data_IF_533948318326
#
_entry.id   IF_533948318326
#
_cell.length_a   1.000
_cell.length_b   1.000
_cell.length_c   1.000
_cell.angle_alpha   90.00
_cell.angle_beta   90.00
_cell.angle_gamma   90.00
#
_symmetry.space_group_name_H-M   'P 1'
#
loop_
_entity.id
_entity.type
_entity.pdbx_description
1 polymer ?
#
# COMPACT_ATOMS: atom_id res chain seq x y z
N UNK A 1 3.83 18.03 3.24
CA UNK A 1 2.53 17.58 3.45
C UNK A 1 2.63 17.05 2.19
N UNK A 2 1.31 16.57 1.52
CA UNK A 2 1.19 15.35 0.47
C UNK A 2 1.25 16.30 -0.97
N UNK A 3 2.02 15.65 -1.41
CA UNK A 3 1.86 16.22 -2.88
C UNK A 3 0.65 16.77 -3.59
N UNK A 4 1.23 18.34 -4.13
CA UNK A 4 -0.30 19.15 -4.25
C UNK A 4 -1.13 18.12 -5.54
N UNK A 5 -0.45 17.77 -6.11
CA UNK A 5 -1.18 16.98 -7.27
C UNK A 5 -2.44 15.89 -6.68
N UNK A 6 -2.31 15.37 -5.42
CA UNK A 6 -3.56 14.75 -5.20
C UNK A 6 -4.71 15.67 -4.51
N UNK A 7 -4.13 16.95 -4.35
CA UNK A 7 -5.52 17.52 -3.85
C UNK A 7 -6.20 18.67 -5.14
N UNK A 8 -5.41 18.62 -6.39
CA UNK A 8 -5.59 19.54 -7.04
C UNK A 8 -6.56 18.56 -8.57
N UNK A 9 -6.40 17.38 -8.27
CA UNK A 9 -6.85 16.73 -9.12
C UNK A 9 -5.96 16.16 -10.33
N UNK A 10 -4.54 16.86 -10.10
CA UNK A 10 -3.25 16.68 -11.59
C UNK A 10 -3.36 15.01 -11.26
N UNK A 11 -3.31 13.71 -10.41
CA UNK A 11 -2.83 12.59 -9.85
C UNK A 11 -4.32 11.90 -10.98
N UNK A 12 -5.17 12.06 -10.72
CA UNK A 12 -6.95 11.45 -11.45
C UNK A 12 -6.01 11.11 -13.06
N UNK A 13 -5.41 12.50 -13.68
CA UNK A 13 -5.14 12.26 -15.03
C UNK A 13 -4.14 11.51 -15.08
N UNK A 14 -2.91 11.38 -14.27
CA UNK A 14 -2.16 10.52 -14.76
C UNK A 14 -2.73 8.78 -14.16
N UNK A 15 -3.09 8.74 -13.26
CA UNK A 15 -3.63 6.83 -13.09
C UNK A 15 -5.44 7.43 -13.02
N UNK A 16 -6.01 7.51 -14.10
CA UNK A 16 -7.29 7.57 -14.38
C UNK A 16 -8.32 6.38 -13.29
N UNK A 17 -7.78 4.90 -13.10
CA UNK A 17 -8.12 4.17 -12.21
C UNK A 17 -7.98 3.65 -10.88
N UNK A 18 -7.22 5.22 -9.97
CA UNK A 18 -6.82 4.70 -9.09
C UNK A 18 -6.24 3.64 -8.58
N UNK A 19 -5.72 3.14 -9.33
CA UNK A 19 -4.74 1.18 -9.22
C UNK A 19 -5.98 0.64 -8.30
N UNK A 20 -7.66 0.37 -9.08
CA UNK A 20 -8.57 -0.05 -8.85
C UNK A 20 -8.42 -1.45 -8.93
N UNK A 21 -7.62 -1.93 -10.02
CA UNK A 21 -7.37 -3.25 -10.67
C UNK A 21 -6.43 -3.95 -9.74
N UNK A 22 -5.44 -3.37 -9.11
CA UNK A 22 -4.84 -3.69 -7.58
C UNK A 22 -5.56 -4.48 -6.43
N UNK A 23 -6.79 -3.72 -6.33
CA UNK A 23 -7.61 -3.83 -5.44
C UNK A 23 -8.11 -5.20 -4.67
N UNK A 24 -8.81 -5.57 -5.63
CA UNK A 24 -8.50 -7.51 -5.20
C UNK A 24 -7.33 -8.43 -4.67
N UNK A 25 -6.44 -7.68 -5.56
CA UNK A 25 -5.18 -8.79 -5.05
C UNK A 25 -4.31 -8.42 -3.85
N UNK A 26 -4.78 -6.75 -3.51
CA UNK A 26 -4.49 -6.18 -2.12
C UNK A 26 -5.02 -6.82 -1.13
N UNK A 27 -6.48 -6.71 -1.16
CA UNK A 27 -7.45 -7.19 -0.09
C UNK A 27 -6.98 -8.23 0.13
N UNK A 28 -7.01 -9.34 -1.24
CA UNK A 28 -6.62 -10.81 -0.57
C UNK A 28 -5.38 -11.14 -0.12
N UNK A 29 -4.01 -10.01 -0.01
CA UNK A 29 -2.56 -10.46 0.77
C UNK A 29 -2.88 -9.53 2.18
N UNK A 30 -4.17 -8.58 2.30
CA UNK A 30 -4.72 -8.22 3.74
C UNK A 30 -4.86 -9.06 4.36
N UNK A 31 -6.37 -10.21 3.87
CA UNK A 31 -6.76 -11.25 4.54
C UNK A 31 -5.37 -12.40 4.74
N UNK A 32 -4.29 -12.76 3.91
CA UNK A 32 -3.52 -13.82 3.93
C UNK A 32 -3.15 -13.24 5.31
N UNK A 33 -2.16 -11.92 5.91
CA UNK A 33 -1.72 -11.11 6.74
C UNK A 33 -2.44 -11.59 7.57
N UNK A 34 -3.37 -11.25 8.15
CA UNK A 34 -5.15 -11.35 9.12
C UNK A 34 -4.71 -12.68 9.65
N UNK A 35 -4.74 -13.96 8.38
CA UNK A 35 -4.98 -15.39 8.85
C UNK A 35 -3.56 -15.54 9.26
N UNK A 36 -2.33 -15.45 8.72
CA UNK A 36 -1.29 -15.86 9.30
C UNK A 36 -0.88 -15.45 10.71
N UNK A 37 -1.23 -14.60 11.69
CA UNK A 37 -1.36 -13.88 12.18
C UNK A 37 -2.67 -13.93 13.46
N UNK A 38 -3.59 -14.70 13.37
CA UNK A 38 -4.82 -14.56 13.78
C UNK A 38 -5.13 -13.27 13.99
N UNK A 39 -5.45 -12.44 13.85
CA UNK A 39 -6.07 -10.92 14.11
C UNK A 39 -7.30 -11.70 13.07
N UNK A 40 -8.19 -10.64 13.73
CA UNK A 40 -9.80 -10.53 13.48
C UNK A 40 -10.26 -9.21 13.83
N UNK A 41 -9.84 -8.24 13.31
CA UNK A 41 -10.36 -6.70 13.53
C UNK A 41 -12.05 -6.86 13.39
N UNK A 42 -12.27 -6.16 13.84
CA UNK A 42 -13.95 -5.61 13.75
C UNK A 42 -13.88 -4.06 13.40
N UNK A 43 -12.83 -3.23 13.73
CA UNK A 43 -12.81 -1.90 12.61
C UNK A 43 -11.49 -1.71 11.88
N UNK A 44 -11.45 -1.49 10.93
CA UNK A 44 -10.18 -1.43 10.08
C UNK A 44 -10.60 -0.12 9.71
N UNK A 45 -9.41 0.70 9.79
CA UNK A 45 -9.30 1.82 8.77
C UNK A 45 -8.00 1.80 7.80
N UNK A 46 -8.34 3.12 6.66
CA UNK A 46 -7.50 2.97 5.28
C UNK A 46 -6.88 3.81 4.94
N UNK A 47 -5.74 4.73 5.21
CA UNK A 47 -5.44 5.97 5.20
C UNK A 47 -5.03 5.70 3.60
N UNK A 48 -5.11 6.42 2.96
CA UNK A 48 -5.03 7.12 1.12
C UNK A 48 -6.16 5.73 0.59
N UNK A 49 -7.24 6.18 1.05
CA UNK A 49 -7.63 4.78 0.61
C UNK A 49 -8.52 4.82 -0.75
N UNK A 50 -7.94 6.06 -1.78
CA UNK A 50 -8.56 6.19 -3.14
C UNK A 50 -10.19 6.17 -2.94
N UNK A 51 -10.28 5.20 -4.27
CA UNK A 51 -11.85 4.81 -4.53
C UNK A 51 -12.54 3.94 -3.90
N UNK A 52 -12.02 3.75 -2.34
CA UNK A 52 -12.17 2.79 -1.38
C UNK A 52 -12.82 1.06 -1.72
N UNK A 53 -12.16 0.61 -2.73
CA UNK A 53 -12.11 -0.19 -3.33
C UNK A 53 -11.59 -1.61 -2.86
N UNK A 54 -10.19 -1.33 -2.11
CA UNK A 54 -9.63 -2.23 -1.06
C UNK A 54 -10.24 -3.11 -0.04
N UNK A 55 -11.25 -1.89 0.71
CA UNK A 55 -12.13 -1.97 1.53
C UNK A 55 -12.95 -2.69 1.28
N UNK A 56 -13.89 -2.04 -0.37
CA UNK A 56 -14.87 -2.92 -0.37
C UNK A 56 -15.09 -4.48 -0.56
N UNK A 57 -13.79 -4.59 -1.23
CA UNK A 57 -13.05 -5.89 -1.73
C UNK A 57 -13.03 -6.97 0.05
N UNK A 58 -12.63 -6.02 0.67
CA UNK A 58 -12.52 -6.70 2.41
C UNK A 58 -13.79 -6.83 2.61
N UNK A 59 -14.48 -6.00 2.69
CA UNK A 59 -15.62 -6.42 3.18
C UNK A 59 -16.74 -7.71 2.73
N UNK A 60 -16.35 -7.96 1.64
CA UNK A 60 -16.71 -8.80 0.61
C UNK A 60 -16.52 -10.50 1.27
N UNK A 61 -15.43 -10.70 1.97
CA UNK A 61 -14.51 -11.63 2.30
C UNK A 61 -14.09 -11.94 3.55
N UNK A 62 -15.29 -10.79 4.45
CA UNK A 62 -14.32 -10.76 6.35
C UNK A 62 -15.97 -10.94 6.72
N UNK A 63 -16.13 -10.62 8.21
CA UNK A 63 -16.86 -11.28 9.39
C UNK A 63 -18.08 -9.94 8.54
N UNK A 64 -19.41 -10.22 8.68
CA UNK A 64 -20.64 -9.33 8.29
C UNK A 64 -20.32 -8.28 9.45
N UNK A 65 -20.00 -8.51 10.46
CA UNK A 65 -19.90 -7.50 11.69
C UNK A 65 -18.53 -6.28 11.57
N UNK A 66 -17.92 -7.07 10.57
CA UNK A 66 -16.81 -5.93 10.21
C UNK A 66 -17.12 -4.70 9.60
N UNK A 67 -16.48 -3.66 10.21
CA UNK A 67 -16.78 -1.95 9.80
C UNK A 67 -15.44 -1.93 9.25
N UNK A 68 -15.38 -0.47 8.26
CA UNK A 68 -14.29 -0.32 7.69
C UNK A 68 -14.57 1.30 6.85
N UNK A 69 -13.51 1.80 7.57
CA UNK A 69 -13.32 3.82 6.94
C UNK A 69 -11.95 3.56 6.74
N UNK A 70 -12.32 4.24 5.22
CA UNK A 70 -11.52 4.76 4.58
C UNK A 70 -11.44 6.30 4.78
N UNK A 71 -9.89 6.52 4.53
CA UNK A 71 -9.95 8.25 4.55
C UNK A 71 -8.63 9.07 3.11
N UNK A 72 -9.31 9.71 2.62
CA UNK A 72 -8.60 10.45 1.25
C UNK A 72 -8.55 11.59 1.40
N UNK A 73 -7.43 12.17 1.08
CA UNK A 73 -7.27 13.69 0.64
C UNK A 73 -7.75 14.40 -0.76
N UNK A 74 -7.77 13.28 -1.32
CA UNK A 74 -7.96 13.74 -2.50
C UNK A 74 -9.69 13.78 -2.76
N UNK A 75 -10.41 15.15 -3.31
CA UNK A 75 -11.81 15.04 -3.70
C UNK A 75 -12.06 14.03 -4.71
N UNK A 76 -11.60 14.09 -5.38
CA UNK A 76 -11.89 12.80 -6.74
C UNK A 76 -12.30 11.58 -6.35
N UNK A 77 -11.58 11.20 -5.43
CA UNK A 77 -11.32 9.22 -5.37
C UNK A 77 -12.28 9.68 -4.65
N UNK A 78 -12.64 10.12 -3.24
CA UNK A 78 -13.74 9.75 -2.16
C UNK A 78 -15.40 10.76 -3.10
N UNK A 79 -15.13 11.37 -3.84
CA UNK A 79 -16.63 10.92 -5.07
C UNK A 79 -16.58 9.79 -5.90
N UNK A 80 -15.47 9.34 -6.22
CA UNK A 80 -15.69 8.02 -7.03
C UNK A 80 -16.26 6.93 -5.70
N UNK A 81 -15.27 7.11 -4.66
CA UNK A 81 -15.70 5.97 -3.41
C UNK A 81 -17.89 6.20 -3.39
N UNK A 82 -18.13 6.97 -3.43
CA UNK A 82 -19.59 7.19 -3.31
C UNK A 82 -20.56 5.78 -3.43
N UNK A 83 -20.13 5.28 -4.20
CA UNK A 83 -21.12 3.93 -4.60
C UNK A 83 -20.70 3.05 -4.18
N UNK A 84 -19.42 3.03 -3.86
CA UNK A 84 -19.16 1.86 -2.56
C UNK A 84 -19.76 1.73 -0.94
N UNK A 85 -19.88 3.31 -0.76
CA UNK A 85 -20.58 2.97 0.33
C UNK A 85 -21.73 2.77 0.57
N UNK A 86 -21.66 2.12 2.07
CA UNK A 86 -22.67 1.56 2.46
C UNK A 86 -22.93 1.42 4.12
N UNK A 87 -23.83 0.74 5.23
CA UNK A 87 -23.64 1.31 6.36
C UNK A 87 -22.14 0.39 7.05
N UNK A 88 -21.73 -0.83 6.54
CA UNK A 88 -20.65 -1.16 7.14
C UNK A 88 -19.21 -0.66 6.29
N UNK A 89 -19.33 0.37 5.17
CA UNK A 89 -18.22 0.67 4.48
C UNK A 89 -18.52 2.70 4.24
N UNK A 90 -17.67 3.41 4.73
CA UNK A 90 -17.45 4.86 4.76
C UNK A 90 -15.97 5.37 4.18
N UNK A 91 -16.27 6.38 3.26
CA UNK A 91 -15.04 6.85 3.07
C UNK A 91 -15.31 9.03 3.08
N UNK A 92 -14.25 9.42 3.75
CA UNK A 92 -14.17 10.64 4.13
C UNK A 92 -12.82 11.42 3.54
N UNK A 93 -13.56 12.68 2.64
CA UNK A 93 -12.53 13.32 2.39
C UNK A 93 -11.82 14.34 3.92
N UNK A 94 -10.72 13.68 4.24
CA UNK A 94 -10.23 14.16 5.54
C UNK A 94 -8.61 13.49 5.42
N UNK A 95 -7.77 14.43 6.21
CA UNK A 95 -6.44 13.87 6.84
C UNK A 95 -6.81 13.64 8.18
N UNK A 96 -6.30 12.23 8.14
CA UNK A 96 -6.64 11.23 9.23
C UNK A 96 -6.14 11.74 10.49
N UNK A 97 -5.48 12.11 10.28
CA UNK A 97 -3.92 13.17 11.47
C UNK A 97 -4.87 13.91 12.13
N UNK A 98 -6.10 14.73 11.69
CA UNK A 98 -6.91 15.54 12.19
C UNK A 98 -8.15 15.51 12.33
N UNK A 99 -8.43 14.19 12.35
CA UNK A 99 -9.98 13.24 12.88
C UNK A 99 -9.64 13.12 14.09
N UNK A 100 -10.92 13.62 15.00
CA UNK A 100 -10.55 13.60 16.73
C UNK A 100 -10.99 12.71 17.01
N UNK A 101 -10.57 11.23 18.08
CA UNK A 101 -11.14 9.96 18.03
C UNK A 101 -10.91 8.98 17.00
N UNK A 102 -10.07 9.15 15.86
CA UNK A 102 -10.14 8.05 14.90
C UNK A 102 -9.42 6.98 15.65
N UNK A 103 -10.08 5.85 15.84
CA UNK A 103 -9.33 4.46 16.32
C UNK A 103 -9.81 2.93 15.67
N UNK A 104 -9.28 2.40 15.48
CA UNK A 104 -8.92 1.38 14.98
C UNK A 104 -8.60 0.02 15.32
N UNK A 105 -9.17 -1.27 15.21
CA UNK A 105 -8.11 -2.50 15.60
C UNK A 105 -6.93 -2.72 14.46
N UNK A 106 -7.41 -2.36 13.04
CA UNK A 106 -6.32 -2.43 12.11
C UNK A 106 -5.94 -0.77 11.41
N UNK A 107 -5.30 -0.46 10.84
CA UNK A 107 -4.84 0.54 9.88
C UNK A 107 -3.81 0.21 9.13
N UNK A 108 -5.01 0.15 7.86
CA UNK A 108 -4.37 0.06 6.38
C UNK A 108 -3.38 1.03 6.10
N UNK A 109 -2.25 1.00 5.31
CA UNK A 109 -1.26 1.97 4.80
C UNK A 109 -0.87 1.58 3.70
N UNK A 110 -1.47 1.76 2.87
CA UNK A 110 -1.32 0.80 1.61
C UNK A 110 -0.74 2.09 0.18
N UNK A 111 0.63 1.80 -0.13
CA UNK A 111 1.22 2.87 -1.00
C UNK A 111 0.74 4.20 -0.88
N UNK A 112 1.31 4.29 0.29
CA UNK A 112 1.15 5.96 0.82
C UNK A 112 2.59 6.70 1.42
N UNK A 113 3.21 5.66 1.98
CA UNK A 113 4.42 6.63 2.31
C UNK A 113 5.82 7.15 1.28
N UNK A 114 5.19 6.29 0.05
CA UNK A 114 6.43 6.64 -1.11
C UNK A 114 5.92 8.64 -1.48
N UNK A 115 4.44 9.17 -0.95
CA UNK A 115 4.06 10.00 -0.91
C UNK A 115 4.02 11.50 -0.30
N UNK A 116 4.28 10.55 0.76
CA UNK A 116 4.32 11.45 2.13
C UNK A 116 6.22 12.61 2.33
N UNK A 117 6.18 13.70 1.85
CA UNK A 117 7.30 14.65 2.16
C UNK A 117 8.23 14.31 3.48
N UNK A 118 7.65 13.91 4.80
CA UNK A 118 7.91 13.83 5.57
C UNK A 118 7.41 12.37 5.98
N UNK A 119 7.45 11.01 6.05
CA UNK A 119 7.38 9.70 6.24
C UNK A 119 7.40 9.69 7.73
N UNK A 120 8.82 9.86 8.31
CA UNK A 120 8.68 9.84 9.64
C UNK A 120 7.99 10.29 10.49
N UNK A 121 7.50 11.57 10.48
CA UNK A 121 6.47 12.31 10.96
C UNK A 121 5.27 11.86 10.54
N UNK A 122 5.07 11.50 9.88
CA UNK A 122 3.44 10.36 9.39
C UNK A 122 3.50 8.95 9.81
N UNK A 123 4.90 8.38 10.07
CA UNK A 123 4.67 7.54 11.25
C UNK A 123 4.44 7.99 12.55
N UNK A 124 5.09 8.24 13.09
CA UNK A 124 4.52 8.85 14.04
C UNK A 124 3.24 8.89 14.33
N UNK A 125 2.87 9.73 14.11
CA UNK A 125 1.07 10.61 13.39
C UNK A 125 0.11 9.03 13.61
N UNK A 126 0.75 7.68 13.36
CA UNK A 126 -0.18 6.59 12.91
C UNK A 126 -0.28 5.67 14.17
N UNK A 127 0.90 6.18 15.06
CA UNK A 127 1.08 5.16 16.09
C UNK A 127 -0.40 5.22 17.11
N UNK A 128 -1.00 6.51 17.27
CA UNK A 128 -1.80 6.07 18.19
C UNK A 128 -3.09 6.00 17.60
N UNK A 129 -3.68 5.58 16.38
CA UNK A 129 -5.01 5.34 15.15
C UNK A 129 -5.29 3.88 15.59
N UNK A 130 -4.82 2.93 16.14
CA UNK A 130 -4.39 1.48 16.18
C UNK A 130 -3.24 0.55 16.78
N UNK A 131 -3.50 -0.37 17.28
CA UNK A 131 -2.43 -1.29 17.88
C UNK A 131 -1.93 -2.14 16.43
N UNK A 132 -2.75 -2.34 15.61
CA UNK A 132 -2.20 -2.82 14.53
C UNK A 132 -1.88 -2.19 13.36
N UNK A 133 -1.09 -1.91 12.57
CA UNK A 133 -0.88 -1.25 11.23
C UNK A 133 -0.24 -2.58 10.00
N UNK A 134 -0.98 -2.46 9.12
CA UNK A 134 -0.41 -3.10 7.50
C UNK A 134 -0.11 -1.97 6.51
N UNK A 135 1.07 -2.47 6.52
CA UNK A 135 1.52 -1.44 5.36
C UNK A 135 2.01 -2.36 4.22
N UNK A 136 1.99 -1.69 2.65
CA UNK A 136 1.97 -2.23 1.52
C UNK A 136 3.30 -0.88 1.22
N UNK A 137 4.48 -1.31 0.79
CA UNK A 137 4.88 -0.24 -0.12
C UNK A 137 6.23 -1.18 -1.67
N UNK A 138 6.08 -0.29 -2.29
CA UNK A 138 7.06 -0.85 -3.91
C UNK A 138 7.71 -0.85 -3.27
N UNK A 139 9.04 -1.81 -3.49
CA UNK A 139 10.62 -1.94 -3.61
C UNK A 139 10.94 -1.18 -4.84
N UNK A 140 11.52 -0.32 -5.03
CA UNK A 140 11.77 0.13 -6.07
C UNK A 140 13.11 0.44 -6.72
N UNK A 141 13.82 0.16 -5.51
CA UNK A 141 15.71 0.71 -5.12
C UNK A 141 16.08 -0.82 -5.21
N UNK A 142 16.30 -0.87 -6.58
CA UNK A 142 16.86 -2.32 -7.11
C UNK A 142 18.20 -2.01 -7.82
N UNK A 143 19.07 -2.82 -7.82
CA UNK A 143 20.50 -2.66 -9.08
C UNK A 143 20.09 -2.38 -10.17
N UNK A 144 19.33 -3.40 -10.51
CA UNK A 144 18.58 -2.96 -11.84
C UNK A 144 17.96 -1.94 -12.64
N UNK A 145 17.22 -1.14 -11.15
CA UNK A 145 16.83 0.17 -11.60
C UNK A 145 17.55 1.29 -11.42
N UNK A 146 18.72 1.26 -10.30
CA UNK A 146 19.41 2.00 -10.62
C UNK A 146 20.50 2.22 -11.48
N UNK A 147 20.94 0.89 -12.06
CA UNK A 147 21.84 0.74 -13.54
C UNK A 147 20.77 1.87 -14.87
N UNK A 148 19.40 1.79 -15.07
CA UNK A 148 18.82 1.95 -16.19
C UNK A 148 18.89 3.62 -15.77
N UNK A 149 19.28 3.95 -16.52
CA UNK A 149 19.54 5.97 -16.80
C UNK A 149 18.13 6.16 -16.43
N UNK A 150 18.18 6.97 -15.44
CA UNK A 150 16.83 7.91 -15.82
C UNK A 150 15.50 7.05 -14.90
N UNK A 151 15.60 5.58 -14.49
CA UNK A 151 14.83 4.95 -14.80
C UNK A 151 13.79 5.48 -12.78
N UNK A 152 14.28 5.70 -12.22
CA UNK A 152 13.85 6.47 -10.93
C UNK A 152 13.22 7.92 -10.88
N UNK A 153 14.17 9.07 -11.69
CA UNK A 153 13.58 9.83 -12.05
C UNK A 153 12.13 9.98 -13.16
N UNK A 154 12.16 9.22 -14.25
CA UNK A 154 10.92 9.08 -15.01
C UNK A 154 9.62 8.21 -14.05
N UNK A 155 10.46 7.84 -12.88
CA UNK A 155 9.21 6.82 -11.75
C UNK A 155 8.39 8.13 -11.09
N UNK A 156 9.34 8.57 -10.95
CA UNK A 156 8.85 9.91 -10.57
C UNK A 156 7.30 10.80 -10.82
N UNK A 157 8.11 11.22 -11.78
CA UNK A 157 7.30 11.95 -12.84
C UNK A 157 5.70 11.29 -12.96
N UNK A 158 5.81 9.85 -12.81
CA UNK A 158 4.51 9.40 -13.41
C UNK A 158 3.88 9.04 -12.23
N UNK A 159 4.47 8.74 -11.06
CA UNK A 159 3.99 8.18 -10.03
C UNK A 159 4.37 8.69 -8.62
N UNK A 160 4.15 10.10 -8.62
CA UNK A 160 4.60 11.25 -7.73
C UNK A 160 5.04 10.67 -6.74
N UNK A 161 6.12 9.50 -6.60
CA UNK A 161 6.56 8.87 -5.59
C UNK A 161 7.83 10.14 -5.30
N UNK A 162 7.95 9.91 -3.91
CA UNK A 162 9.16 11.21 -3.36
C UNK A 162 10.19 10.04 -2.73
N UNK A 163 10.30 9.16 -2.09
CA UNK A 163 10.54 8.13 -1.78
C UNK A 163 10.63 6.96 -2.35
N UNK A 164 12.01 5.91 -2.19
CA UNK A 164 11.64 5.12 -3.12
C UNK A 164 13.14 3.70 -2.26
N UNK A 165 12.29 2.70 -1.78
CA UNK A 165 13.11 1.86 -0.75
C UNK A 165 13.43 0.86 -1.26
N UNK A 166 14.27 0.40 -0.24
CA UNK A 166 14.44 -1.62 -0.35
C UNK A 166 13.93 -2.19 0.83
N UNK A 167 14.04 -3.62 1.33
CA UNK A 167 13.08 -4.03 2.27
C UNK A 167 13.75 -3.07 3.48
N UNK A 168 15.19 -3.35 3.48
CA UNK A 168 16.12 -2.90 4.56
C UNK A 168 16.01 -1.57 4.95
N UNK A 169 16.04 -0.61 3.94
CA UNK A 169 15.47 0.66 4.62
C UNK A 169 14.25 1.26 5.01
N UNK A 170 13.22 0.45 4.43
CA UNK A 170 11.43 0.21 4.95
C UNK A 170 11.55 0.01 6.23
N UNK A 171 12.23 -1.07 6.53
CA UNK A 171 11.81 -1.75 7.93
C UNK A 171 12.54 -1.32 8.84
N UNK A 172 13.91 -0.45 8.83
CA UNK A 172 14.34 0.54 9.25
C UNK A 172 13.84 1.81 9.96
N UNK A 173 13.41 2.42 8.40
CA UNK A 173 12.22 3.09 9.54
C UNK A 173 11.38 3.15 10.15
N UNK A 174 10.42 1.75 9.70
CA UNK A 174 9.60 1.43 11.37
C UNK A 174 9.99 1.07 12.53
N UNK A 175 11.21 0.55 12.81
CA UNK A 175 11.99 0.36 13.68
C UNK A 175 12.76 1.82 14.25
N UNK A 176 12.73 2.87 13.80
CA UNK A 176 13.65 3.88 14.16
C UNK A 176 12.37 4.88 14.79
N UNK A 177 11.03 4.34 14.25
CA UNK A 177 9.75 5.01 14.74
C UNK A 177 8.81 4.04 15.95
N UNK A 178 10.19 3.44 16.48
CA UNK A 178 9.60 2.58 17.78
C UNK A 178 8.45 1.18 16.81
N UNK A 179 8.20 0.88 15.76
CA UNK A 179 7.01 0.04 15.71
C UNK A 179 8.04 -1.73 16.10
N UNK A 180 7.06 -2.17 16.75
CA UNK A 180 7.66 -3.36 16.41
C UNK A 180 6.82 -4.42 15.31
N UNK A 181 8.22 -5.10 14.26
CA UNK A 181 7.36 -5.76 13.07
C UNK A 181 7.12 -6.97 13.77
N UNK A 182 5.94 -7.54 13.57
CA UNK A 182 5.39 -8.53 14.03
C UNK A 182 5.35 -9.88 12.97
N UNK A 183 5.52 -9.45 11.21
CA UNK A 183 5.61 -10.17 9.88
C UNK A 183 5.72 -9.63 9.15
N UNK A 184 6.16 -9.78 7.64
CA UNK A 184 6.66 -9.42 6.66
C UNK A 184 6.95 -10.31 5.39
N UNK A 185 6.14 -10.25 4.40
CA UNK A 185 6.86 -11.12 2.95
C UNK A 185 6.62 -10.43 1.56
N UNK A 186 7.54 -10.60 0.98
CA UNK A 186 7.61 -10.16 -0.42
C UNK A 186 6.22 -10.46 -1.29
N UNK A 187 5.93 -9.63 -2.30
CA UNK A 187 5.09 -9.51 -3.07
C UNK A 187 5.61 -9.65 -4.56
N UNK A 188 5.27 -10.63 -5.92
CA UNK A 188 5.77 -10.00 -6.83
C UNK A 188 5.17 -9.27 -7.74
N UNK A 189 5.28 -8.20 -7.57
CA UNK A 189 4.16 -6.96 -8.54
C UNK A 189 3.60 -7.50 -10.03
N UNK A 190 4.55 -8.19 -10.17
CA UNK A 190 3.93 -8.23 -12.18
C UNK A 190 3.17 -10.13 -11.77
N UNK A 191 2.63 -10.41 -10.68
CA UNK A 191 1.99 -11.47 -10.75
C UNK A 191 0.46 -11.59 -11.15
N UNK A 192 0.16 -10.33 -11.11
CA UNK A 192 -1.02 -9.34 -11.40
C UNK A 192 -1.72 -8.76 -12.75
N UNK A 193 -0.59 -8.42 -13.38
CA UNK A 193 -0.48 -7.35 -14.41
C UNK A 193 0.34 -8.25 -15.51
N UNK A 194 0.51 -9.38 -15.70
CA UNK A 194 0.80 -10.49 -16.75
C UNK A 194 -0.01 -11.31 -17.55
N UNK A 195 -0.53 -10.55 -18.96
CA UNK A 195 -1.24 -10.91 -19.81
C UNK A 195 -0.07 -11.26 -20.83
N UNK A 196 -0.32 -12.36 -21.48
CA UNK A 196 0.54 -13.36 -22.50
C UNK A 196 1.60 -14.13 -22.14
N UNK A 197 1.62 -15.31 -22.89
CA UNK A 197 2.23 -16.53 -23.10
C UNK A 197 4.07 -15.49 -22.83
N UNK A 198 4.31 -15.24 -23.87
CA UNK A 198 5.96 -14.40 -23.70
C UNK A 198 5.76 -13.56 -22.71
N UNK A 199 5.48 -12.77 -21.51
CA UNK A 199 5.91 -12.47 -21.04
C UNK A 199 5.73 -13.18 -19.71
N UNK A 200 5.39 -14.48 -19.50
CA UNK A 200 5.27 -15.30 -18.32
C UNK A 200 7.09 -16.24 -18.25
N UNK A 201 7.06 -16.09 -20.16
CA UNK A 201 8.50 -17.14 -19.84
C UNK A 201 9.50 -16.47 -19.72
N UNK A 202 9.30 -14.88 -20.23
CA UNK A 202 10.69 -13.78 -19.63
C UNK A 202 10.62 -13.72 -17.97
N UNK A 203 9.77 -14.26 -17.71
CA UNK A 203 9.48 -14.10 -15.57
C UNK A 203 10.06 -15.30 -15.14
N UNK A 204 10.46 -16.50 -15.91
CA UNK A 204 10.83 -17.26 -15.71
C UNK A 204 12.28 -17.73 -14.76
N UNK A 205 13.10 -17.10 -15.04
CA UNK A 205 14.23 -16.65 -14.46
C UNK A 205 14.15 -15.72 -13.25
N UNK A 206 13.40 -14.72 -13.27
CA UNK A 206 13.01 -13.91 -11.99
C UNK A 206 12.33 -15.00 -10.83
N UNK A 207 11.59 -15.77 -11.58
CA UNK A 207 10.91 -16.75 -10.64
C UNK A 207 11.55 -17.67 -10.04
N UNK A 208 12.51 -18.38 -10.59
CA UNK A 208 13.73 -19.40 -9.95
C UNK A 208 14.38 -18.58 -9.37
N UNK A 209 15.39 -16.98 -9.63
CA UNK A 209 16.13 -16.46 -8.58
C UNK A 209 15.16 -16.06 -7.44
N UNK A 210 14.11 -15.88 -7.17
CA UNK A 210 13.07 -15.47 -6.10
C UNK A 210 12.70 -16.92 -5.27
N UNK A 211 13.06 -17.85 -5.82
CA UNK A 211 12.79 -19.02 -5.40
C UNK A 211 13.99 -19.36 -4.23
N UNK A 212 14.58 -19.34 -5.07
CA UNK A 212 16.23 -19.71 -4.59
C UNK A 212 16.64 -18.62 -3.12
N UNK A 213 16.54 -17.78 -3.48
CA UNK A 213 16.91 -16.20 -2.79
C UNK A 213 15.84 -15.16 -3.13
N UNK A 214 14.75 -14.72 -2.33
CA UNK A 214 13.82 -13.81 -2.71
C UNK A 214 14.50 -12.15 -2.30
N UNK A 215 15.46 -12.08 -1.53
CA UNK A 215 16.22 -10.74 -1.06
C UNK A 215 17.25 -10.88 -1.74
N UNK A 216 17.88 -11.47 -2.54
CA UNK A 216 18.71 -11.40 -3.84
C UNK A 216 17.90 -10.88 -4.79
N UNK A 217 16.66 -11.68 -4.93
CA UNK A 217 16.35 -11.29 -6.40
C UNK A 217 14.94 -10.01 -6.26
N UNK A 218 14.81 -9.46 -5.03
CA UNK A 218 14.56 -8.04 -4.60
C UNK A 218 15.24 -7.12 -4.97
N UNK A 219 16.67 -7.16 -4.20
CA UNK A 219 17.75 -6.43 -4.40
C UNK A 219 18.44 -6.22 -5.93
N UNK A 220 18.76 -7.29 -6.40
CA UNK A 220 18.93 -7.25 -7.62
C UNK A 220 18.09 -6.66 -8.69
N UNK A 221 17.21 -7.64 -9.03
CA UNK A 221 16.29 -7.43 -9.84
C UNK A 221 14.69 -6.74 -9.98
N UNK A 222 14.31 -6.32 -8.79
CA UNK A 222 13.24 -5.01 -8.79
C UNK A 222 12.33 -5.81 -8.78
N UNK A 223 10.76 -4.93 -8.46
CA UNK A 223 9.89 -5.71 -9.57
C UNK A 223 8.81 -6.42 -8.60
N UNK A 224 9.57 -6.03 -7.18
CA UNK A 224 8.85 -6.93 -5.99
C UNK A 224 8.02 -5.39 -4.61
N UNK A 225 7.68 -6.00 -4.02
CA UNK A 225 6.79 -5.18 -3.35
C UNK A 225 6.76 -5.97 -1.57
N UNK A 226 6.86 -5.08 -0.96
CA UNK A 226 6.53 -5.91 0.72
C UNK A 226 4.76 -5.54 1.62
N UNK A 227 4.79 -6.34 2.31
CA UNK A 227 3.71 -6.59 3.14
C UNK A 227 4.37 -6.67 4.77
N UNK A 228 3.88 -6.09 5.44
CA UNK A 228 5.02 -5.28 7.12
C UNK A 228 3.39 -5.40 7.84
N UNK A 229 3.57 -6.26 8.73
CA UNK A 229 2.43 -5.98 9.55
C UNK A 229 3.23 -5.91 10.95
N UNK A 230 3.26 -4.53 11.85
CA UNK A 230 3.65 -3.94 12.83
C UNK A 230 2.50 -3.49 13.90
N UNK A 231 2.95 -3.10 15.44
CA UNK A 231 2.37 -2.99 16.12
C UNK A 231 3.27 -1.40 17.17
#
# INVERSE_FOLDING_TARGET
MPTNAFVTGEYIKKVPYWHTDDSVWKANRVRQVLQRNHLSPRLIGEVGCGTGEVLRQLQLGMDPQCLFMGYDIAPEAIELSQTRQNERLQCRLADIRKEPGAHFDLLLILDVLEHQENYFSFLRSMKSLSPYKLFHTVLDLSAQAVLRKGNLSKRRQITDDLHFFTKETFLQSLRDEQYEILDWFYVPRSAHRASGISRKILQLPRKICFALDSDFAARLLGGYSLFVLAK
#
